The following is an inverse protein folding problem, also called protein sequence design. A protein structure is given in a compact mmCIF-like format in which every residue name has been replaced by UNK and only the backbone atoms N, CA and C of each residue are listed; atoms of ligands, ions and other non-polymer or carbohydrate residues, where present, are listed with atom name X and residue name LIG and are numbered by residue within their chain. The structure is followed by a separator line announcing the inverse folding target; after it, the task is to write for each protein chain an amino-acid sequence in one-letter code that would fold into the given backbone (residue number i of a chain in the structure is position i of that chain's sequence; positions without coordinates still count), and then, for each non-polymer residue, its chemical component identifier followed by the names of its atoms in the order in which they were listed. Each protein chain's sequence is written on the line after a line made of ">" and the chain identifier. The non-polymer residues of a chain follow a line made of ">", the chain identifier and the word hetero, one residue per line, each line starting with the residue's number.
data_IF_556899344882
#
_entry.id   IF_556899344882
#
_cell.length_a   1.000
_cell.length_b   1.000
_cell.length_c   1.000
_cell.angle_alpha   90.00
_cell.angle_beta   90.00
_cell.angle_gamma   90.00
#
_symmetry.space_group_name_H-M   'P 1'
#
loop_
_entity.id
_entity.type
_entity.pdbx_description
1 polymer ?
#
# COMPACT_ATOMS: atom_id res chain seq x y z
N UNK A 1 16.42 0.22 11.36
CA UNK A 1 15.12 -0.26 10.61
C UNK A 1 13.94 -0.13 10.78
N UNK A 2 13.14 0.66 9.16
CA UNK A 2 12.66 1.57 9.59
C UNK A 2 11.63 1.26 9.16
N UNK A 3 9.94 1.77 8.93
CA UNK A 3 8.41 1.66 8.46
C UNK A 3 8.18 2.50 8.49
N UNK A 4 7.59 3.01 7.21
CA UNK A 4 6.52 3.58 6.56
C UNK A 4 5.22 3.14 6.42
N UNK A 5 4.38 3.54 6.72
CA UNK A 5 2.82 2.87 6.51
C UNK A 5 1.90 4.04 6.16
N UNK A 6 1.46 3.78 4.56
CA UNK A 6 0.55 4.71 3.97
C UNK A 6 -0.94 3.56 4.40
N UNK A 7 -1.66 4.37 4.51
CA UNK A 7 -3.20 3.78 4.52
C UNK A 7 -4.06 4.66 3.96
N UNK A 8 -5.06 4.36 2.83
CA UNK A 8 -5.97 5.33 2.34
C UNK A 8 -7.40 4.63 2.25
N UNK A 9 -8.07 4.88 2.77
CA UNK A 9 -9.81 4.87 2.36
C UNK A 9 -10.44 6.02 1.92
N UNK A 10 -11.27 5.92 0.99
CA UNK A 10 -12.20 6.29 0.86
C UNK A 10 -13.80 5.81 0.28
N UNK A 11 -14.62 6.08 0.66
CA UNK A 11 -16.27 5.50 0.26
C UNK A 11 -16.59 6.34 -0.40
N UNK A 12 -17.14 5.69 -2.12
CA UNK A 12 -16.95 6.26 -3.28
C UNK A 12 -18.48 5.80 -3.76
N UNK A 13 -19.25 6.52 -4.18
CA UNK A 13 -20.29 6.09 -4.86
C UNK A 13 -20.40 6.53 -6.47
N UNK A 14 -20.46 5.87 -7.28
CA UNK A 14 -21.02 5.80 -8.65
C UNK A 14 -21.90 5.98 -9.33
N UNK A 15 -22.71 7.04 -9.77
CA UNK A 15 -23.93 6.90 -10.61
C UNK A 15 -23.46 7.38 -12.14
N UNK A 16 -23.94 6.23 -13.04
CA UNK A 16 -24.16 6.85 -14.66
C UNK A 16 -25.62 6.43 -15.02
N UNK A 17 -25.82 7.59 -15.89
CA UNK A 17 -27.00 7.28 -16.64
C UNK A 17 -26.34 7.04 -18.32
N UNK A 18 -27.22 6.21 -19.00
CA UNK A 18 -26.76 5.28 -20.49
C UNK A 18 -27.80 5.52 -20.90
N UNK A 19 -28.31 6.18 -22.09
CA UNK A 19 -29.56 6.03 -22.82
C UNK A 19 -30.80 5.36 -21.85
N UNK A 20 -30.91 6.54 -20.71
CA UNK A 20 -32.35 6.58 -19.96
C UNK A 20 -32.40 5.31 -18.84
N UNK A 21 -31.28 4.32 -19.01
CA UNK A 21 -30.91 3.48 -17.69
C UNK A 21 -29.78 3.81 -17.00
N UNK A 22 -30.43 3.70 -15.38
CA UNK A 22 -29.44 4.54 -14.18
C UNK A 22 -28.62 3.25 -13.73
N UNK A 23 -27.23 3.33 -13.65
CA UNK A 23 -26.66 2.29 -13.34
C UNK A 23 -25.90 2.91 -12.21
N UNK A 24 -26.17 2.60 -10.58
CA UNK A 24 -25.39 2.85 -9.36
C UNK A 24 -24.48 1.48 -8.87
N UNK A 25 -23.59 2.07 -8.22
CA UNK A 25 -22.56 1.93 -7.26
C UNK A 25 -22.39 2.16 -6.34
N UNK A 26 -22.13 1.50 -5.25
CA UNK A 26 -21.75 1.95 -4.04
C UNK A 26 -20.05 0.67 -3.65
N UNK A 27 -19.30 1.66 -2.99
CA UNK A 27 -18.14 0.78 -2.51
C UNK A 27 -17.14 1.85 -1.42
N UNK A 28 -16.15 0.63 -1.29
CA UNK A 28 -14.77 1.42 -0.84
C UNK A 28 -13.53 1.26 -1.69
N UNK A 29 -12.77 2.55 -1.43
CA UNK A 29 -11.46 1.82 -1.76
C UNK A 29 -10.74 1.97 -0.36
N UNK A 30 -10.12 1.04 0.26
CA UNK A 30 -9.35 0.54 0.69
C UNK A 30 -8.17 -0.27 0.76
N UNK A 31 -7.27 0.73 1.27
CA UNK A 31 -5.64 -0.40 0.89
C UNK A 31 -4.36 0.31 2.13
N UNK A 32 -3.35 -0.28 1.78
CA UNK A 32 -2.62 -0.14 2.88
C UNK A 32 -0.85 -0.25 1.76
N UNK A 33 -0.24 0.51 2.09
CA UNK A 33 1.31 0.56 1.50
C UNK A 33 1.99 0.18 2.49
N UNK A 34 3.76 -0.32 2.50
CA UNK A 34 4.49 -0.49 3.07
C UNK A 34 5.70 -0.23 2.89
N UNK A 35 6.42 1.00 3.71
CA UNK A 35 7.64 1.52 3.06
C UNK A 35 9.09 0.11 4.03
N UNK A 36 9.49 -0.79 4.01
CA UNK A 36 10.64 -1.06 4.55
C UNK A 36 12.16 -0.94 4.82
N UNK A 37 13.11 -0.18 5.30
CA UNK A 37 14.43 -0.04 5.25
C UNK A 37 15.60 -0.65 6.04
N UNK A 38 16.47 -1.09 5.56
CA UNK A 38 17.44 -1.71 6.32
C UNK A 38 19.36 -1.26 5.64
N UNK A 39 19.56 -0.15 6.39
CA UNK A 39 20.14 0.71 5.58
C UNK A 39 19.80 1.22 4.46
N UNK A 40 20.47 0.51 3.13
CA UNK A 40 20.48 1.21 1.55
C UNK A 40 19.31 0.56 1.27
N UNK A 41 19.08 -0.71 1.55
CA UNK A 41 17.87 -1.51 0.92
C UNK A 41 16.61 -1.27 1.55
N UNK A 42 15.86 -1.06 0.33
CA UNK A 42 14.26 -0.30 0.47
C UNK A 42 13.71 -1.73 -0.24
N UNK A 43 12.61 -1.91 0.46
CA UNK A 43 11.24 -3.25 0.17
C UNK A 43 10.00 -2.37 0.47
N UNK A 44 9.10 -3.03 -0.84
CA UNK A 44 7.84 -2.08 -0.54
C UNK A 44 6.81 -2.79 -1.09
N UNK A 45 5.71 -2.91 -0.37
CA UNK A 45 4.41 -3.97 -0.41
C UNK A 45 2.98 -3.53 -0.63
N UNK A 46 2.67 -3.80 -1.12
CA UNK A 46 1.01 -3.09 -1.22
C UNK A 46 -0.07 -4.29 -0.64
N UNK A 47 -1.03 -3.93 0.25
CA UNK A 47 -2.45 -4.98 0.67
C UNK A 47 -3.81 -4.36 -0.09
N UNK A 48 -4.84 -4.64 -0.76
CA UNK A 48 -5.93 -4.23 -0.23
C UNK A 48 -6.56 -4.09 1.69
N UNK A 49 -7.61 -3.72 1.46
CA UNK A 49 -7.46 -3.06 3.21
C UNK A 49 -6.91 -2.45 3.61
N UNK A 50 -7.44 -1.86 5.29
CA UNK A 50 -6.87 -0.94 6.13
C UNK A 50 -6.52 -1.53 7.33
N UNK A 51 -6.97 -2.79 7.26
CA UNK A 51 -7.04 -3.77 8.72
C UNK A 51 -5.65 -4.13 9.30
N UNK A 52 -5.22 -4.02 10.79
CA UNK A 52 -4.48 -4.62 11.27
C UNK A 52 -3.69 -5.46 10.89
N UNK A 53 -3.98 -6.46 10.46
CA UNK A 53 -3.87 -7.90 9.23
C UNK A 53 -3.36 -7.52 7.93
N UNK A 54 -3.71 -6.46 7.63
CA UNK A 54 -3.31 -6.47 6.02
C UNK A 54 -2.38 -5.34 6.00
N UNK A 55 -2.55 -4.43 7.27
CA UNK A 55 -0.79 -3.62 7.45
C UNK A 55 0.17 -4.83 7.70
N UNK A 56 0.19 -5.63 8.95
CA UNK A 56 1.23 -6.89 9.00
C UNK A 56 1.70 -7.74 7.89
N UNK A 57 0.31 -7.92 6.90
CA UNK A 57 0.67 -8.22 6.06
C UNK A 57 1.77 -7.62 4.77
N UNK A 58 1.41 -6.64 4.61
CA UNK A 58 2.38 -5.66 3.94
C UNK A 58 3.54 -5.81 4.59
N UNK A 59 3.72 -5.43 5.79
CA UNK A 59 5.03 -4.79 6.52
C UNK A 59 5.51 -6.43 6.39
N UNK A 60 5.59 -7.65 6.28
CA UNK A 60 5.73 -8.53 6.13
C UNK A 60 6.49 -9.16 4.91
N UNK A 61 5.42 -8.82 3.87
CA UNK A 61 6.17 -8.49 2.12
C UNK A 61 7.30 -7.92 1.98
N UNK A 62 7.25 -6.42 2.48
CA UNK A 62 8.31 -5.81 2.58
C UNK A 62 9.03 -5.62 3.25
N UNK A 63 9.41 -6.84 4.87
CA UNK A 63 10.04 -7.01 5.11
C UNK A 63 11.33 -8.61 4.07
N UNK A 64 10.16 -9.28 3.42
CA UNK A 64 10.88 -10.37 2.91
C UNK A 64 11.45 -10.11 1.38
N UNK A 65 11.26 -8.69 1.17
CA UNK A 65 11.70 -8.59 0.11
C UNK A 65 13.17 -7.76 0.21
N UNK A 66 13.42 -7.14 1.27
CA UNK A 66 14.31 -6.31 1.67
C UNK A 66 15.77 -7.71 2.58
N UNK A 67 15.13 -8.67 2.80
CA UNK A 67 15.75 -9.89 3.32
C UNK A 67 15.94 -10.94 1.83
N UNK A 68 15.79 -10.56 1.10
CA UNK A 68 15.83 -11.54 -0.68
C UNK A 68 16.73 -11.01 -1.48
N UNK A 69 16.36 -9.49 -1.41
CA UNK A 69 17.46 -8.48 -2.58
C UNK A 69 18.44 -7.47 -1.95
N UNK A 70 19.63 -8.06 -2.50
CA UNK A 70 20.76 -6.87 -2.23
C UNK A 70 20.31 -5.72 -3.02
N UNK A 71 19.80 -4.93 -3.21
CA UNK A 71 19.75 -3.88 -4.17
C UNK A 71 19.84 -2.67 -3.21
N UNK A 72 20.85 -1.96 -3.31
CA UNK A 72 21.17 -0.96 -2.69
C UNK A 72 20.53 0.63 -3.36
N UNK A 73 19.95 1.49 -2.57
CA UNK A 73 20.10 2.70 -3.47
C UNK A 73 20.66 3.78 -2.50
N UNK A 74 21.61 4.21 -3.27
CA UNK A 74 22.73 5.25 -2.71
C UNK A 74 22.28 6.44 -2.60
N UNK A 75 21.06 6.80 -3.20
CA UNK A 75 20.17 8.53 -2.86
C UNK A 75 19.67 8.09 -1.22
N UNK A 76 19.49 7.10 -1.21
CA UNK A 76 18.45 7.16 -0.03
C UNK A 76 19.13 7.05 1.40
N UNK A 77 18.93 8.21 2.03
CA UNK A 77 19.47 8.80 3.16
C UNK A 77 18.21 8.76 4.73
N UNK A 78 17.32 8.23 4.40
CA UNK A 78 16.17 8.11 5.28
C UNK A 78 14.36 8.48 4.50
N UNK A 79 13.83 8.45 5.62
CA UNK A 79 12.45 8.58 4.99
C UNK A 79 11.91 9.77 5.74
N UNK A 80 13.22 10.72 6.17
CA UNK A 80 12.50 12.40 7.01
C UNK A 80 12.35 13.31 5.86
#
# INVERSE_FOLDING_TARGET
>A
MDFEIFVYYENKILASIDQGVVTAKDGAVAGTAVRAAKGKQIGFAVASGVTVDRIKLAAGEALSIINSVKVEDERFEGFS
#
